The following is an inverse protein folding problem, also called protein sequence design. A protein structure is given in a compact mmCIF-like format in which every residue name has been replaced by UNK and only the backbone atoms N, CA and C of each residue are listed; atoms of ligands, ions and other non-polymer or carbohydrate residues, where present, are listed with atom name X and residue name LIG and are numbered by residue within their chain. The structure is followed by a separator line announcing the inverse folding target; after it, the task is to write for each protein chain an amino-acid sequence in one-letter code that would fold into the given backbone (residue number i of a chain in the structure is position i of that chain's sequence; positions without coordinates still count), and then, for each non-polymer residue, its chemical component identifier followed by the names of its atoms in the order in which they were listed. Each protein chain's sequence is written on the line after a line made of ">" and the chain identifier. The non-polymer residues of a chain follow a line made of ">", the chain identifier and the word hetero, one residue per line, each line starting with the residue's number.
data_IF_643049082206
#
_entry.id   IF_643049082206
#
_cell.length_a   1.000
_cell.length_b   1.000
_cell.length_c   1.000
_cell.angle_alpha   90.00
_cell.angle_beta   90.00
_cell.angle_gamma   90.00
#
_symmetry.space_group_name_H-M   'P 1'
#
loop_
_entity.id
_entity.type
_entity.pdbx_description
1 polymer ?
#
# COMPACT_ATOMS: atom_id res chain seq x y z
N UNK A 1 12.96 -47.85 -30.57
CA UNK A 1 12.99 -47.83 -29.93
C UNK A 1 13.73 -47.37 -28.69
N UNK A 2 15.19 -47.05 -28.20
CA UNK A 2 16.02 -46.97 -27.25
C UNK A 2 15.86 -45.31 -27.06
N UNK A 3 15.64 -44.41 -28.53
CA UNK A 3 15.91 -43.25 -28.75
C UNK A 3 14.54 -42.54 -28.32
N UNK A 4 13.27 -43.09 -28.18
CA UNK A 4 12.29 -42.93 -27.64
C UNK A 4 11.98 -42.18 -26.45
N UNK A 5 12.82 -43.35 -25.09
CA UNK A 5 12.85 -43.09 -24.15
C UNK A 5 13.82 -42.35 -23.43
N UNK A 6 14.94 -42.06 -24.26
CA UNK A 6 15.99 -40.60 -23.89
C UNK A 6 15.20 -39.22 -24.11
N UNK A 7 14.71 -39.11 -25.32
CA UNK A 7 13.45 -37.72 -25.72
C UNK A 7 12.79 -37.43 -24.49
N UNK A 8 12.10 -38.69 -23.94
CA UNK A 8 11.03 -38.06 -22.69
C UNK A 8 11.59 -37.81 -21.16
N UNK A 9 12.91 -38.72 -20.99
CA UNK A 9 13.59 -38.23 -19.93
C UNK A 9 14.42 -37.04 -19.78
N UNK A 10 14.72 -36.49 -21.30
CA UNK A 10 15.13 -34.80 -21.72
C UNK A 10 13.89 -34.00 -21.42
N UNK A 11 13.13 -34.33 -22.02
CA UNK A 11 12.11 -33.15 -21.76
C UNK A 11 11.65 -33.09 -20.02
N UNK A 12 11.41 -34.28 -19.88
CA UNK A 12 10.95 -34.18 -18.40
C UNK A 12 11.77 -33.43 -17.05
N UNK A 13 13.32 -33.20 -17.52
CA UNK A 13 14.06 -32.54 -17.48
C UNK A 13 14.34 -30.82 -17.14
N UNK A 14 14.11 -30.73 -18.42
CA UNK A 14 14.18 -29.21 -19.01
C UNK A 14 12.47 -28.79 -18.37
N UNK A 15 11.76 -29.21 -17.92
CA UNK A 15 10.22 -29.29 -16.82
C UNK A 15 10.46 -28.81 -15.82
N UNK A 16 11.25 -29.66 -15.21
CA UNK A 16 11.26 -29.06 -13.44
C UNK A 16 12.49 -27.69 -13.43
N UNK A 17 13.40 -27.71 -14.73
CA UNK A 17 14.25 -26.88 -14.23
C UNK A 17 13.66 -25.21 -14.52
N UNK A 18 12.57 -25.55 -15.67
CA UNK A 18 11.73 -24.47 -15.89
C UNK A 18 10.57 -24.21 -15.09
N UNK A 19 10.05 -24.73 -14.06
CA UNK A 19 9.40 -24.50 -12.63
C UNK A 19 9.99 -23.72 -11.52
N UNK A 20 11.64 -24.26 -11.72
CA UNK A 20 12.29 -24.00 -10.39
C UNK A 20 12.60 -22.29 -10.71
N UNK A 21 13.36 -21.66 -11.97
CA UNK A 21 13.57 -20.54 -12.42
C UNK A 21 11.95 -20.02 -11.79
N UNK A 22 11.05 -20.22 -12.55
CA UNK A 22 10.00 -19.72 -12.44
C UNK A 22 9.54 -19.02 -10.76
N UNK A 23 9.92 -20.04 -9.96
CA UNK A 23 9.68 -19.64 -8.43
C UNK A 23 10.07 -19.13 -7.98
N UNK A 24 11.60 -18.85 -8.42
CA UNK A 24 12.47 -18.01 -7.93
C UNK A 24 12.48 -16.46 -8.39
N UNK A 25 11.87 -15.84 -9.30
CA UNK A 25 11.07 -14.88 -10.35
C UNK A 25 9.99 -14.31 -9.31
N UNK A 26 9.45 -15.28 -9.09
CA UNK A 26 7.45 -14.73 -8.28
C UNK A 26 7.99 -14.27 -6.67
N UNK A 27 9.15 -14.25 -6.19
CA UNK A 27 9.67 -13.61 -4.54
C UNK A 27 9.89 -12.44 -4.67
N UNK A 28 10.35 -11.41 -5.68
CA UNK A 28 10.85 -10.25 -5.54
C UNK A 28 9.78 -9.10 -6.12
N UNK A 29 9.36 -9.12 -5.56
CA UNK A 29 8.57 -7.49 -5.44
C UNK A 29 9.06 -6.09 -4.94
N UNK A 30 8.97 -5.43 -5.76
CA UNK A 30 9.32 -4.19 -5.49
C UNK A 30 8.02 -2.90 -4.74
N UNK A 31 8.48 -2.07 -4.08
CA UNK A 31 7.49 -1.20 -3.48
C UNK A 31 8.31 -0.32 -2.76
N UNK A 32 7.24 0.40 -1.65
CA UNK A 32 7.97 1.62 -0.51
C UNK A 32 7.37 1.66 0.69
N UNK A 33 7.21 2.28 1.34
CA UNK A 33 6.68 2.41 2.65
C UNK A 33 5.57 3.36 2.60
N UNK A 34 4.51 3.25 3.48
CA UNK A 34 3.29 4.05 3.38
C UNK A 34 2.80 4.16 4.81
N UNK A 35 3.42 5.72 4.82
CA UNK A 35 2.84 6.24 6.36
C UNK A 35 1.26 6.91 6.53
N UNK A 36 0.64 6.47 7.18
CA UNK A 36 -0.69 7.96 7.31
C UNK A 36 -0.47 7.94 8.38
N UNK A 37 -0.86 9.00 9.01
CA UNK A 37 -0.72 10.01 10.10
C UNK A 37 -2.14 10.59 10.28
N UNK A 38 -2.84 10.92 11.51
CA UNK A 38 -4.08 11.50 12.04
C UNK A 38 -4.11 12.94 12.42
N UNK A 39 -4.00 14.08 12.00
CA UNK A 39 -3.94 15.42 12.71
C UNK A 39 -3.93 14.79 14.10
N UNK A 40 -3.91 15.84 15.27
CA UNK A 40 -4.34 15.86 16.80
C UNK A 40 -5.82 16.25 16.90
N UNK A 41 -6.06 17.03 15.81
CA UNK A 41 -7.52 17.58 16.71
C UNK A 41 -8.52 16.66 15.05
N UNK A 42 -8.30 15.86 14.57
CA UNK A 42 -8.85 14.80 13.68
C UNK A 42 -10.39 14.21 14.05
N UNK A 43 -10.33 14.00 15.48
CA UNK A 43 -11.62 13.56 16.38
C UNK A 43 -11.25 12.35 16.59
N UNK A 44 -11.55 12.26 18.37
CA UNK A 44 -12.00 11.09 19.14
C UNK A 44 -12.96 9.78 18.82
N UNK A 45 -13.36 10.52 18.30
CA UNK A 45 -14.65 9.40 18.02
C UNK A 45 -15.13 8.74 16.30
N UNK A 46 -14.00 9.66 15.69
CA UNK A 46 -14.10 8.97 13.95
C UNK A 46 -12.55 8.60 13.74
N UNK A 47 -13.01 7.34 12.92
CA UNK A 47 -11.75 6.96 12.23
C UNK A 47 -11.26 7.50 11.15
N UNK A 48 -10.12 7.49 10.51
CA UNK A 48 -9.82 7.96 8.89
C UNK A 48 -9.85 6.36 8.30
N UNK A 49 -11.08 5.96 7.61
CA UNK A 49 -10.92 5.47 6.71
C UNK A 49 -9.70 4.96 5.33
N UNK A 50 -8.94 4.72 5.24
CA UNK A 50 -8.09 4.35 4.14
C UNK A 50 -8.34 3.72 3.11
N UNK A 51 -8.41 3.87 1.68
CA UNK A 51 -8.58 2.91 0.53
C UNK A 51 -7.14 3.21 -0.54
N UNK A 52 -6.54 2.41 -0.76
CA UNK A 52 -5.82 2.11 -1.64
C UNK A 52 -6.04 1.40 -3.09
N UNK A 53 -5.95 2.49 -4.29
CA UNK A 53 -6.59 1.46 -5.44
C UNK A 53 -8.02 0.87 -5.03
N UNK A 54 -9.00 1.81 -4.37
CA UNK A 54 -10.12 1.55 -4.66
C UNK A 54 -10.78 0.42 -3.46
N UNK A 55 -9.36 0.03 -2.68
CA UNK A 55 -9.48 -1.61 -1.43
C UNK A 55 -9.53 -0.58 0.28
N UNK A 56 -10.59 -0.64 0.73
CA UNK A 56 -10.30 -0.47 2.02
C UNK A 56 -8.93 -1.16 2.47
N UNK A 57 -8.42 -0.61 2.88
CA UNK A 57 -6.83 -1.26 3.84
C UNK A 57 -6.85 -1.20 5.52
N UNK A 58 -7.49 0.47 5.91
CA UNK A 58 -7.95 0.06 6.93
C UNK A 58 -8.39 1.07 7.44
N UNK A 59 -9.04 1.09 8.98
CA UNK A 59 -9.63 1.96 9.43
C UNK A 59 -8.75 2.61 11.09
N UNK A 60 -8.04 4.07 10.98
CA UNK A 60 -7.18 4.44 11.36
C UNK A 60 -7.80 5.36 12.91
N UNK A 61 -8.00 4.16 14.28
CA UNK A 61 -8.25 5.15 14.73
C UNK A 61 -7.70 6.15 15.98
N UNK A 62 -7.82 6.57 16.91
CA UNK A 62 -7.03 7.52 17.74
C UNK A 62 -6.04 6.78 18.15
N UNK A 63 -5.46 7.44 18.40
CA UNK A 63 -3.68 7.16 18.71
C UNK A 63 -2.95 5.57 17.89
N UNK A 64 -3.73 5.70 16.84
CA UNK A 64 -2.79 4.41 15.88
C UNK A 64 -2.34 5.28 14.65
N UNK A 65 -1.94 4.90 13.45
CA UNK A 65 -1.60 4.91 12.43
C UNK A 65 -1.38 3.66 11.19
N UNK A 66 -0.69 4.32 10.04
CA UNK A 66 -0.97 2.94 9.26
C UNK A 66 0.04 3.40 8.78
N UNK A 67 0.94 2.23 8.64
CA UNK A 67 2.75 1.58 8.20
C UNK A 67 2.62 0.71 7.83
N UNK A 68 2.93 0.57 6.47
CA UNK A 68 2.91 -0.91 6.06
C UNK A 68 3.65 -0.52 4.49
N UNK A 69 3.85 -1.34 3.71
CA UNK A 69 4.35 -1.53 2.91
C UNK A 69 3.81 -1.58 1.54
N UNK A 70 3.80 -0.84 0.33
CA UNK A 70 2.98 -0.59 -0.85
C UNK A 70 3.74 -0.96 -1.97
N UNK A 71 2.90 -1.37 -2.83
CA UNK A 71 4.14 -2.33 -4.14
C UNK A 71 4.07 -0.75 -4.85
N UNK A 72 5.18 -0.73 -5.59
CA UNK A 72 5.54 0.16 -6.70
C UNK A 72 4.15 0.66 -7.79
N UNK A 73 4.60 1.53 -8.01
CA UNK A 73 3.64 1.94 -9.21
C UNK A 73 2.91 2.88 -8.82
N UNK A 74 1.86 3.56 -9.42
CA UNK A 74 0.85 4.51 -9.35
C UNK A 74 -0.27 3.92 -8.58
N UNK A 75 -0.42 4.60 -7.14
CA UNK A 75 -1.53 4.26 -6.42
C UNK A 75 -2.53 5.26 -6.26
N UNK A 76 -3.75 5.26 -5.78
CA UNK A 76 -4.73 6.25 -5.64
C UNK A 76 -4.91 6.39 -4.68
N UNK A 77 -4.47 7.11 -3.13
CA UNK A 77 -5.16 6.93 -2.16
C UNK A 77 -6.24 7.76 -1.87
N UNK A 78 -7.30 6.98 -1.36
CA UNK A 78 -8.88 7.47 -1.04
C UNK A 78 -9.15 7.64 0.25
N UNK A 79 -9.41 8.62 1.14
CA UNK A 79 -9.76 9.34 2.62
C UNK A 79 -10.90 9.96 2.63
N UNK A 80 -11.50 9.28 4.08
CA UNK A 80 -13.17 9.68 4.34
C UNK A 80 -13.29 9.49 5.81
N UNK A 81 -14.19 10.33 6.83
CA UNK A 81 -14.36 9.91 8.19
C UNK A 81 -15.27 9.16 7.97
N UNK A 82 -15.21 8.09 8.98
CA UNK A 82 -15.93 7.18 9.49
C UNK A 82 -16.30 7.27 11.00
N UNK A 83 -17.74 7.45 11.53
CA UNK A 83 -18.93 7.62 10.86
C UNK A 83 -19.05 8.25 9.67
N UNK A 84 -19.58 8.83 8.87
CA UNK A 84 -19.46 9.71 8.16
C UNK A 84 -20.80 10.80 8.93
N UNK A 85 -21.00 10.99 9.68
CA UNK A 85 -21.70 12.07 10.73
C UNK A 85 -21.76 13.35 10.14
N UNK A 86 -20.86 14.08 9.38
CA UNK A 86 -20.64 15.42 8.99
C UNK A 86 -20.87 15.24 7.69
N UNK A 87 -21.05 14.35 7.01
CA UNK A 87 -22.12 14.22 5.38
C UNK A 87 -20.35 14.47 4.80
N UNK A 88 -18.78 14.24 5.03
CA UNK A 88 -18.03 14.67 4.66
C UNK A 88 -17.53 13.99 3.02
N UNK A 89 -17.03 14.44 2.43
CA UNK A 89 -16.72 13.70 0.89
C UNK A 89 -14.86 13.29 1.09
N UNK A 90 -15.69 11.85 0.42
CA UNK A 90 -13.87 11.41 0.18
C UNK A 90 -13.29 12.12 -0.44
N UNK A 91 -11.75 12.17 0.27
CA UNK A 91 -10.43 13.06 -1.00
C UNK A 91 -9.60 11.80 -1.89
N UNK A 92 -9.43 11.89 -2.93
CA UNK A 92 -8.27 11.17 -3.37
C UNK A 92 -6.96 11.74 -3.76
N UNK A 93 -5.82 11.04 -3.51
CA UNK A 93 -3.81 11.36 -4.09
C UNK A 93 -4.09 10.65 -4.46
N UNK A 94 -2.71 10.61 -5.56
CA UNK A 94 -2.51 9.97 -6.54
C UNK A 94 -0.87 10.31 -6.07
N UNK A 95 -0.27 9.08 -6.00
CA UNK A 95 1.08 8.59 -5.56
C UNK A 95 1.69 7.95 -6.31
N UNK A 96 2.90 8.03 -6.94
CA UNK A 96 3.51 7.26 -7.64
C UNK A 96 4.45 6.66 -6.70
N UNK A 97 4.96 5.19 -6.30
CA UNK A 97 5.77 4.52 -5.14
C UNK A 97 6.83 3.99 -5.72
N UNK A 98 7.60 4.35 -5.41
CA UNK A 98 8.92 4.21 -5.93
C UNK A 98 9.63 2.96 -4.96
N UNK A 99 10.56 1.96 -5.51
CA UNK A 99 11.02 1.38 -4.78
C UNK A 99 11.71 2.14 -3.66
N UNK A 100 11.63 1.33 -2.59
CA UNK A 100 13.01 1.82 -1.43
C UNK A 100 12.48 3.30 -0.56
N UNK A 101 11.59 4.11 -1.28
CA UNK A 101 11.20 4.82 -0.84
C UNK A 101 10.24 5.12 0.26
N UNK A 102 10.13 6.49 1.19
CA UNK A 102 9.30 5.84 2.35
C UNK A 102 8.00 7.40 1.98
N UNK A 103 6.87 7.04 1.82
CA UNK A 103 5.74 8.39 1.92
C UNK A 103 5.27 8.58 3.45
N UNK A 104 4.94 10.10 3.55
CA UNK A 104 4.29 9.85 4.92
C UNK A 104 3.60 11.37 4.55
N UNK A 105 2.09 10.82 5.03
CA UNK A 105 1.08 11.89 4.96
C UNK A 105 0.18 11.96 6.28
N UNK A 106 -0.25 13.12 6.38
CA UNK A 106 -1.01 13.37 7.54
C UNK A 106 -2.62 13.68 7.02
N UNK A 107 -3.85 12.82 7.50
CA UNK A 107 -5.02 12.96 7.51
C UNK A 107 -5.48 14.57 8.05
N UNK A 108 -6.01 15.55 7.94
CA UNK A 108 -6.28 16.83 8.32
C UNK A 108 -7.82 16.66 7.57
N UNK A 109 -8.70 17.70 8.41
CA UNK A 109 -9.79 18.40 7.76
C UNK A 109 -9.48 19.73 7.33
N UNK A 110 -9.94 19.62 5.70
CA UNK A 110 -9.73 20.73 5.03
C UNK A 110 -11.12 21.85 5.11
N UNK A 111 -11.44 22.35 5.50
CA UNK A 111 -12.74 22.74 5.80
C UNK A 111 -13.56 22.04 6.92
N UNK A 112 -14.60 22.33 7.11
CA UNK A 112 -16.11 21.61 8.11
C UNK A 112 -16.38 20.36 7.73
N UNK A 113 -16.12 19.52 6.36
CA UNK A 113 -16.73 18.62 5.83
C UNK A 113 -15.70 17.82 4.53
N UNK A 114 -14.64 18.19 4.59
CA UNK A 114 -13.59 17.22 3.91
C UNK A 114 -11.94 17.07 4.03
N UNK A 115 -11.95 15.67 4.35
CA UNK A 115 -10.33 14.89 4.86
C UNK A 115 -9.92 14.69 3.86
N UNK A 116 -8.43 15.44 4.16
CA UNK A 116 -7.90 15.28 2.66
C UNK A 116 -6.17 14.53 3.41
N UNK A 117 -5.25 14.34 2.55
CA UNK A 117 -3.74 14.08 2.73
C UNK A 117 -2.98 14.87 2.74
N UNK A 118 -2.50 15.46 3.62
CA UNK A 118 -1.69 16.18 3.27
C UNK A 118 0.01 15.53 3.31
N UNK A 119 0.78 16.28 2.23
CA UNK A 119 2.39 15.37 2.28
C UNK A 119 2.85 16.20 3.83
N UNK A 120 3.54 15.02 4.16
CA UNK A 120 4.56 15.21 5.84
C UNK A 120 5.80 15.04 5.38
N UNK A 121 6.88 15.74 6.34
CA UNK A 121 8.27 15.10 5.83
C UNK A 121 8.63 14.28 7.63
N UNK A 122 9.02 13.50 7.42
CA UNK A 122 9.97 12.67 8.60
C UNK A 122 10.99 13.47 9.87
N UNK A 123 10.43 14.56 10.52
CA UNK A 123 11.67 15.49 10.67
C UNK A 123 13.11 14.64 10.38
N UNK A 124 14.24 15.06 10.41
CA UNK A 124 15.34 14.11 10.56
C UNK A 124 15.85 13.71 12.27
N UNK A 125 16.00 12.50 12.12
CA UNK A 125 16.13 11.82 13.41
C UNK A 125 14.33 10.87 14.08
N UNK A 126 13.88 11.46 13.53
CA UNK A 126 12.50 10.85 14.07
C UNK A 126 12.30 9.58 13.14
N UNK A 127 12.66 8.30 13.56
CA UNK A 127 11.66 7.21 12.85
C UNK A 127 10.16 6.79 13.49
N UNK A 128 9.74 6.29 12.68
CA UNK A 128 8.35 5.50 13.05
C UNK A 128 8.65 4.42 13.40
#
# INVERSE_FOLDING_TARGET
>A
MKARYASANALLLILVFVCAISIGTAAAQSGGRLIVLRSPNFGWNIALNLKIDGRTVVNVVQGRRYDHFVLEGRRVLTVSAVPNAYYSEPASTVLNVRSGHTYVFTAVWDGSNRVVLAPSGLPPGQAY
#
